data_IF_833725413153
#
_entry.id   IF_833725413153
#
_cell.length_a   1.000
_cell.length_b   1.000
_cell.length_c   1.000
_cell.angle_alpha   90.00
_cell.angle_beta   90.00
_cell.angle_gamma   90.00
#
_symmetry.space_group_name_H-M   'P 1'
#
loop_
_entity.id
_entity.type
_entity.pdbx_description
1 polymer ?
#
# COMPACT_ATOMS: atom_id res chain seq x y z
N UNK A 1 -22.40 25.87 -3.78
CA UNK A 1 -22.11 25.02 -2.30
C UNK A 1 -20.87 24.79 -1.39
N UNK A 2 -20.76 24.74 -0.42
CA UNK A 2 -19.65 24.70 0.11
C UNK A 2 -19.32 23.27 0.94
N UNK A 3 -18.87 22.24 0.78
CA UNK A 3 -18.76 21.21 1.51
C UNK A 3 -17.34 21.44 2.32
N UNK A 4 -17.87 21.21 3.62
CA UNK A 4 -16.72 21.27 4.23
C UNK A 4 -16.42 20.24 5.87
N UNK A 5 -15.46 19.77 5.88
CA UNK A 5 -15.14 18.85 6.73
C UNK A 5 -16.19 18.25 7.57
N UNK A 6 -16.89 19.33 8.17
CA UNK A 6 -18.30 19.50 9.12
C UNK A 6 -19.15 18.71 8.54
N UNK A 7 -19.52 18.39 7.46
CA UNK A 7 -20.41 17.97 6.66
C UNK A 7 -20.22 16.45 6.63
N UNK A 8 -19.07 16.31 6.14
CA UNK A 8 -18.35 14.60 6.44
C UNK A 8 -18.40 14.25 7.55
N UNK A 9 -18.37 14.83 8.86
CA UNK A 9 -18.74 14.20 9.97
C UNK A 9 -19.93 14.14 10.56
N UNK A 10 -20.69 14.68 9.95
CA UNK A 10 -21.93 14.89 10.29
C UNK A 10 -22.99 13.49 9.17
N UNK A 11 -22.12 12.53 8.02
CA UNK A 11 -22.25 11.96 7.92
C UNK A 11 -22.34 10.10 8.69
N UNK A 12 -22.10 10.56 9.91
CA UNK A 12 -21.73 9.49 10.84
C UNK A 12 -23.32 9.11 11.33
N UNK A 13 -24.22 9.82 11.31
CA UNK A 13 -25.11 10.05 12.12
C UNK A 13 -26.47 9.16 11.23
N UNK A 14 -26.56 7.81 10.71
CA UNK A 14 -27.41 7.25 9.20
C UNK A 14 -27.48 5.79 9.57
N UNK A 15 -27.79 5.14 9.27
CA UNK A 15 -27.66 3.63 9.43
C UNK A 15 -27.14 2.95 7.90
N UNK A 16 -27.01 3.21 7.29
CA UNK A 16 -26.00 2.40 5.88
C UNK A 16 -24.55 2.42 6.52
N UNK A 17 -23.88 1.68 5.37
CA UNK A 17 -22.57 1.21 5.53
C UNK A 17 -21.47 2.28 5.40
N UNK A 18 -21.98 3.25 4.54
CA UNK A 18 -21.62 4.76 4.84
C UNK A 18 -21.35 5.29 6.08
N UNK A 19 -22.60 5.47 6.75
CA UNK A 19 -22.60 5.97 8.11
C UNK A 19 -21.60 5.19 8.75
N UNK A 20 -21.28 3.40 8.84
CA UNK A 20 -20.88 2.99 9.41
C UNK A 20 -19.05 3.05 9.57
N UNK A 21 -19.12 3.36 8.34
CA UNK A 21 -17.59 3.50 8.10
C UNK A 21 -17.02 5.48 8.30
N UNK A 22 -18.10 6.36 8.25
CA UNK A 22 -17.54 7.52 8.84
C UNK A 22 -17.74 7.19 10.45
N UNK A 23 -18.72 6.21 11.02
CA UNK A 23 -18.60 6.05 12.91
C UNK A 23 -17.24 5.37 12.77
N UNK A 24 -15.86 4.92 11.74
CA UNK A 24 -14.95 3.90 11.88
C UNK A 24 -13.96 5.07 12.25
N UNK A 25 -14.06 6.15 11.30
CA UNK A 25 -12.85 7.21 11.01
C UNK A 25 -13.50 8.26 12.21
N UNK A 26 -14.48 8.57 12.57
CA UNK A 26 -14.38 9.18 13.86
C UNK A 26 -13.38 8.49 15.22
N UNK A 27 -14.31 7.12 15.30
CA UNK A 27 -13.34 6.32 16.36
C UNK A 27 -11.97 6.05 16.06
N UNK A 28 -11.41 6.20 15.08
CA UNK A 28 -10.08 5.47 14.54
C UNK A 28 -10.27 4.31 14.41
N UNK A 29 -10.93 3.55 14.69
CA UNK A 29 -11.34 2.06 13.73
C UNK A 29 -10.96 1.91 12.51
N UNK A 30 -9.89 2.53 11.89
CA UNK A 30 -9.34 2.06 10.65
C UNK A 30 -9.15 0.82 10.39
N UNK A 31 -8.63 0.60 8.99
CA UNK A 31 -8.16 -0.75 8.60
C UNK A 31 -7.01 -0.73 9.03
N UNK A 32 -6.42 -2.12 9.02
CA UNK A 32 -5.20 -2.37 9.83
C UNK A 32 -4.42 -2.85 8.46
N UNK A 33 -3.36 -2.90 8.23
CA UNK A 33 -2.06 -3.57 7.39
C UNK A 33 -2.12 -5.04 7.39
N UNK A 34 -2.30 -5.74 6.20
CA UNK A 34 -2.45 -7.06 6.31
C UNK A 34 -1.20 -7.81 5.74
N UNK A 35 -0.42 -6.83 4.42
CA UNK A 35 0.24 -7.41 3.69
C UNK A 35 1.04 -5.92 3.69
N UNK A 36 2.50 -5.70 3.35
CA UNK A 36 3.53 -5.23 2.44
C UNK A 36 3.93 -5.57 1.32
N UNK A 37 4.12 -4.50 0.36
CA UNK A 37 4.17 -5.00 -0.76
C UNK A 37 5.78 -4.21 -1.28
N UNK A 38 6.25 -4.49 -1.51
CA UNK A 38 7.76 -3.57 -2.06
C UNK A 38 8.99 -4.73 -2.70
N UNK A 39 9.67 -4.40 -3.06
CA UNK A 39 11.35 -4.87 -3.90
C UNK A 39 11.79 -5.48 -2.56
N UNK A 40 11.54 -5.07 -1.79
CA UNK A 40 12.33 -5.68 -0.17
C UNK A 40 11.49 -7.15 0.50
N UNK A 41 10.23 -6.92 0.08
CA UNK A 41 9.42 -8.17 0.39
C UNK A 41 9.23 -9.14 -1.00
N UNK A 42 9.31 -9.12 -1.71
CA UNK A 42 9.22 -10.26 -2.95
C UNK A 42 11.18 -10.77 -2.84
N UNK A 43 10.83 -12.15 -2.99
CA UNK A 43 11.74 -13.03 -3.18
C UNK A 43 13.01 -12.35 -4.33
N UNK A 44 14.05 -12.22 -3.95
CA UNK A 44 15.16 -11.75 -4.91
C UNK A 44 15.04 -12.79 -6.37
N UNK A 45 14.58 -13.64 -6.74
CA UNK A 45 14.38 -14.28 -8.05
C UNK A 45 13.27 -13.95 -8.88
N UNK A 46 12.30 -13.31 -8.21
CA UNK A 46 10.61 -12.33 -9.22
C UNK A 46 11.31 -10.87 -8.97
N UNK A 47 12.20 -10.09 -9.14
CA UNK A 47 12.41 -8.82 -9.10
C UNK A 47 11.74 -7.80 -10.18
N UNK A 48 11.76 -9.12 -11.11
CA UNK A 48 10.94 -8.33 -12.72
C UNK A 48 10.06 -8.35 -12.69
N UNK A 49 8.80 -9.49 -11.85
CA UNK A 49 7.47 -9.10 -11.87
C UNK A 49 7.24 -8.17 -10.41
N UNK A 50 8.01 -7.89 -9.80
CA UNK A 50 7.58 -6.27 -8.97
C UNK A 50 7.22 -4.99 -10.22
N UNK A 51 7.92 -4.92 -11.06
CA UNK A 51 7.36 -4.27 -12.11
C UNK A 51 6.41 -4.15 -13.04
N UNK A 52 6.13 -5.45 -12.73
CA UNK A 52 4.02 -5.45 -13.38
C UNK A 52 3.77 -5.22 -12.51
N UNK A 53 3.38 -5.23 -10.98
CA UNK A 53 2.85 -4.50 -9.92
C UNK A 53 2.61 -3.19 -10.40
N UNK A 54 4.26 -2.59 -10.24
CA UNK A 54 4.18 -1.09 -10.26
C UNK A 54 3.64 -0.97 -11.49
N UNK A 55 3.20 -1.13 -12.81
CA UNK A 55 2.42 -1.06 -13.71
C UNK A 55 0.99 -1.18 -13.71
N UNK A 56 0.65 -2.22 -12.74
CA UNK A 56 -0.66 -2.46 -12.20
C UNK A 56 -1.26 -1.32 -11.70
N UNK A 57 -0.21 -0.75 -10.88
CA UNK A 57 -0.74 0.41 -9.52
C UNK A 57 -1.45 1.59 -10.58
N UNK A 58 -1.09 2.12 -12.09
CA UNK A 58 -1.51 3.31 -12.86
C UNK A 58 -2.95 2.97 -12.99
N UNK A 59 -3.50 1.72 -13.07
CA UNK A 59 -4.75 1.36 -13.59
C UNK A 59 -5.83 1.19 -12.36
N UNK A 60 -6.47 2.29 -12.17
CA UNK A 60 -7.51 2.33 -10.98
C UNK A 60 -8.43 1.16 -11.08
N UNK A 61 -9.40 1.06 -12.42
CA UNK A 61 -10.44 0.18 -12.47
C UNK A 61 -10.19 -1.28 -12.35
N UNK A 62 -8.54 -1.36 -12.50
CA UNK A 62 -8.08 -3.19 -12.57
C UNK A 62 -8.22 -3.41 -11.28
N UNK A 63 -7.96 -2.04 -10.21
CA UNK A 63 -7.53 -2.28 -8.77
C UNK A 63 -8.91 -2.76 -7.97
N UNK A 64 -9.81 -2.07 -8.52
CA UNK A 64 -11.29 -2.48 -7.66
C UNK A 64 -11.48 -3.34 -8.38
N UNK A 65 -11.64 -3.87 -9.33
CA UNK A 65 -11.82 -5.89 -9.69
C UNK A 65 -10.73 -6.54 -8.74
N UNK A 66 -9.77 -6.46 -8.79
CA UNK A 66 -8.92 -7.41 -7.87
C UNK A 66 -9.38 -6.60 -6.48
N UNK A 67 -9.59 -6.05 -5.47
CA UNK A 67 -10.08 -5.72 -4.44
C UNK A 67 -11.52 -6.80 -4.16
N UNK A 68 -12.31 -6.80 -5.02
CA UNK A 68 -14.03 -7.74 -5.37
C UNK A 68 -13.20 -8.83 -5.44
N UNK A 69 -12.27 -9.71 -5.96
CA UNK A 69 -11.63 -10.77 -6.58
C UNK A 69 -11.05 -11.16 -4.61
N UNK A 70 -10.45 -9.92 -4.13
CA UNK A 70 -10.46 -10.65 -3.14
C UNK A 70 -10.93 -10.71 -1.68
N UNK A 71 -12.09 -9.47 -1.62
CA UNK A 71 -13.56 -10.06 -1.07
C UNK A 71 -13.88 -11.18 -1.22
N UNK A 72 -14.20 -12.06 -2.34
CA UNK A 72 -15.11 -13.24 -2.51
C UNK A 72 -13.74 -14.25 -2.26
N UNK A 73 -12.20 -14.39 -2.20
CA UNK A 73 -11.68 -15.24 -1.71
C UNK A 73 -11.73 -15.14 -0.39
N UNK A 74 -11.88 -13.97 0.65
CA UNK A 74 -12.21 -14.03 1.49
C UNK A 74 -13.52 -15.11 2.71
N UNK A 75 -14.73 -14.51 1.48
CA UNK A 75 -15.96 -14.71 2.00
C UNK A 75 -16.29 -14.56 3.63
N UNK A 76 -17.31 -15.13 4.09
CA UNK A 76 -17.73 -15.06 5.11
C UNK A 76 -18.53 -13.15 5.41
N UNK A 77 -18.82 -13.04 4.12
CA UNK A 77 -19.84 -11.89 4.42
C UNK A 77 -18.34 -10.59 4.28
N UNK A 78 -17.46 -10.74 3.36
CA UNK A 78 -16.43 -9.66 3.32
C UNK A 78 -16.63 -9.38 2.35
N UNK A 79 -16.70 -7.86 2.01
CA UNK A 79 -16.70 -7.09 0.73
C UNK A 79 -15.95 -5.75 0.67
N UNK A 80 -16.10 -5.37 -0.24
CA UNK A 80 -14.67 -4.03 -1.10
C UNK A 80 -14.93 -3.32 0.05
N UNK A 81 -15.82 -2.94 1.40
CA UNK A 81 -16.00 -2.08 2.48
C UNK A 81 -15.23 -2.96 3.68
N UNK A 82 -14.36 -3.79 3.55
CA UNK A 82 -13.33 -4.45 4.42
C UNK A 82 -12.27 -5.02 4.44
N UNK A 83 -12.03 -5.08 3.38
CA UNK A 83 -10.82 -4.95 2.53
C UNK A 83 -10.38 -4.01 1.38
N UNK A 84 -8.81 -3.79 1.19
CA UNK A 84 -8.70 -3.10 0.13
C UNK A 84 -7.14 -3.51 -0.12
N UNK A 85 -6.43 -3.62 -1.77
CA UNK A 85 -5.21 -3.84 -1.99
C UNK A 85 -4.96 -1.63 -2.14
N UNK A 86 -3.78 -1.38 -1.87
CA UNK A 86 -3.65 -0.42 -1.92
C UNK A 86 -1.96 -0.29 -2.61
N UNK A 87 -2.06 0.40 -4.12
CA UNK A 87 -1.04 0.19 -4.77
C UNK A 87 -0.92 1.95 -5.17
N UNK A 88 0.36 2.49 -4.80
CA UNK A 88 0.77 3.69 -5.11
C UNK A 88 1.02 3.75 -6.41
N UNK A 89 0.43 5.25 -7.15
CA UNK A 89 0.84 5.08 -8.72
C UNK A 89 2.05 5.38 -8.10
N UNK A 90 3.29 5.32 -9.35
CA UNK A 90 4.99 5.82 -9.84
C UNK A 90 4.90 6.87 -9.69
N UNK A 91 6.05 7.71 -8.98
CA UNK A 91 6.52 8.86 -9.17
C UNK A 91 6.33 9.63 -10.72
N UNK A 92 5.48 10.47 -11.37
CA UNK A 92 6.11 10.81 -13.09
C UNK A 92 7.36 12.10 -12.45
N UNK A 93 8.33 11.67 -13.09
CA UNK A 93 9.09 13.33 -12.89
C UNK A 93 8.89 13.98 -13.87
N UNK A 94 7.82 14.45 -14.57
CA UNK A 94 7.82 15.21 -15.88
C UNK A 94 7.71 16.63 -15.50
N UNK A 95 7.95 17.24 -14.18
CA UNK A 95 7.85 18.64 -13.64
C UNK A 95 9.65 18.40 -14.26
N UNK A 96 10.49 18.07 -13.76
CA UNK A 96 11.79 18.16 -14.25
C UNK A 96 12.42 18.37 -15.96
N UNK A 97 11.54 17.98 -16.48
CA UNK A 97 11.49 17.86 -17.92
C UNK A 97 11.66 19.50 -18.33
N UNK A 98 10.70 20.49 -18.03
CA UNK A 98 10.46 21.42 -18.04
C UNK A 98 11.41 23.01 -17.21
N UNK A 99 11.72 22.29 -16.35
CA UNK A 99 12.54 23.17 -15.19
C UNK A 99 14.20 23.57 -15.45
N UNK A 100 14.13 24.69 -16.11
CA UNK A 100 15.65 25.28 -16.24
C UNK A 100 16.58 26.01 -15.20
N UNK A 101 17.33 24.99 -14.57
CA UNK A 101 18.40 25.89 -13.90
C UNK A 101 19.40 26.62 -14.19
N UNK A 102 19.99 27.68 -13.16
CA UNK A 102 21.00 28.60 -13.75
C UNK A 102 22.06 27.80 -12.61
N UNK A 103 23.46 27.38 -14.19
CA UNK A 103 24.50 26.78 -13.04
C UNK A 103 25.69 28.40 -13.50
N UNK A 104 26.44 28.99 -12.59
CA UNK A 104 26.83 29.60 -13.04
C UNK A 104 26.29 31.27 -13.89
N UNK A 105 26.99 31.07 -15.04
CA UNK A 105 26.14 32.20 -15.94
C UNK A 105 25.58 31.31 -16.79
N UNK A 106 25.13 29.78 -16.82
CA UNK A 106 24.40 29.20 -17.48
C UNK A 106 23.11 28.91 -17.73
N UNK A 107 22.07 28.87 -18.30
CA UNK A 107 20.82 28.25 -18.28
C UNK A 107 20.80 26.88 -18.57
N UNK A 108 20.79 25.54 -17.94
CA UNK A 108 20.83 24.30 -18.17
C UNK A 108 19.30 23.41 -17.70
N UNK A 109 18.77 22.94 -18.82
CA UNK A 109 17.85 21.74 -18.11
C UNK A 109 18.36 20.89 -17.02
N UNK A 110 17.29 20.99 -16.03
CA UNK A 110 17.22 20.13 -14.66
C UNK A 110 17.83 19.02 -15.07
N UNK A 111 17.22 18.28 -15.88
CA UNK A 111 17.28 16.98 -16.78
C UNK A 111 18.87 16.44 -16.83
N UNK A 112 20.05 17.81 -17.31
CA UNK A 112 21.12 17.42 -17.89
C UNK A 112 21.85 16.88 -16.46
N UNK A 113 21.51 17.35 -15.27
CA UNK A 113 22.12 17.43 -13.44
C UNK A 113 21.46 15.99 -12.69
N UNK A 114 20.20 16.29 -12.89
CA UNK A 114 19.64 15.30 -11.84
C UNK A 114 19.54 14.10 -12.52
N UNK A 115 19.89 13.40 -11.47
CA UNK A 115 20.14 11.39 -12.48
C UNK A 115 18.70 10.66 -12.17
N UNK A 116 17.44 11.51 -12.97
CA UNK A 116 16.19 10.89 -12.48
C UNK A 116 16.00 9.64 -12.98
N UNK A 117 16.89 8.56 -13.60
CA UNK A 117 16.57 7.28 -13.70
C UNK A 117 17.16 6.61 -12.44
N UNK A 118 18.44 6.92 -12.01
CA UNK A 118 18.78 6.77 -10.15
C UNK A 118 18.08 6.93 -9.25
N UNK A 119 17.24 8.11 -9.54
CA UNK A 119 16.65 8.46 -7.93
C UNK A 119 14.80 7.92 -8.24
N UNK A 120 14.47 7.67 -9.17
CA UNK A 120 13.46 6.61 -9.54
C UNK A 120 13.86 5.28 -8.98
N UNK A 121 14.80 4.57 -9.59
CA UNK A 121 14.83 3.07 -9.03
C UNK A 121 15.41 3.12 -7.11
N UNK A 122 16.07 4.33 -7.21
CA UNK A 122 16.47 4.54 -5.64
C UNK A 122 14.77 4.89 -4.62
N UNK A 123 13.74 5.28 -5.26
CA UNK A 123 12.95 5.90 -4.54
C UNK A 123 11.32 4.09 -4.41
N UNK A 124 11.39 3.74 -5.88
CA UNK A 124 10.98 2.47 -5.89
C UNK A 124 11.46 1.23 -4.98
N UNK A 125 12.87 0.98 -4.91
CA UNK A 125 13.59 0.51 -3.96
C UNK A 125 13.64 0.75 -3.07
N UNK A 126 13.46 1.74 -2.27
CA UNK A 126 13.47 2.07 -0.83
C UNK A 126 11.76 2.96 -0.38
N UNK A 127 11.20 3.77 -1.14
CA UNK A 127 10.22 4.02 -0.81
C UNK A 127 8.93 3.92 -1.09
N UNK A 128 8.92 3.12 -2.46
CA UNK A 128 7.49 2.55 -2.59
C UNK A 128 6.85 1.59 -2.02
N UNK A 129 6.07 1.21 -1.76
CA UNK A 129 5.37 0.18 -0.55
C UNK A 129 4.07 0.38 -1.23
N UNK A 130 3.44 -0.81 -1.42
CA UNK A 130 2.11 -1.05 -1.83
C UNK A 130 1.72 -1.90 -0.36
N UNK A 131 0.41 -2.17 0.14
CA UNK A 131 -0.50 -2.31 1.04
C UNK A 131 -1.66 -3.01 0.54
N UNK A 132 -2.00 -4.07 1.64
CA UNK A 132 -3.10 -4.62 1.70
C UNK A 132 -3.58 -4.24 2.92
N UNK A 133 -4.97 -4.08 2.95
CA UNK A 133 -5.66 -3.29 4.37
C UNK A 133 -6.63 -4.59 4.64
N UNK A 134 -6.95 -4.09 5.70
CA UNK A 134 -8.57 -4.80 6.35
C UNK A 134 -9.12 -4.30 7.39
N UNK A 135 -10.39 -4.43 7.71
CA UNK A 135 -11.02 -4.70 8.80
C UNK A 135 -10.47 -5.64 9.89
N UNK A 136 -10.17 -5.74 11.82
CA UNK A 136 -10.10 -6.68 12.24
C UNK A 136 -9.83 -8.06 12.14
N UNK A 137 -11.85 -7.73 11.78
CA UNK A 137 -12.35 -9.01 11.42
C UNK A 137 -11.37 -10.29 10.59
N UNK A 138 -11.22 -9.75 9.32
CA UNK A 138 -10.91 -10.06 8.24
C UNK A 138 -9.37 -10.29 8.31
N UNK A 139 -8.37 -9.43 8.92
CA UNK A 139 -7.13 -9.58 8.36
C UNK A 139 -5.93 -10.41 8.67
N UNK A 140 -6.24 -11.55 8.69
CA UNK A 140 -5.73 -12.61 9.33
C UNK A 140 -5.71 -13.58 7.54
N UNK A 141 -6.99 -13.51 7.62
CA UNK A 141 -7.66 -14.09 6.43
C UNK A 141 -6.96 -13.55 5.31
N UNK A 142 -7.34 -11.90 4.77
CA UNK A 142 -6.72 -11.32 3.60
C UNK A 142 -5.07 -11.10 3.73
N UNK A 143 -4.51 -11.24 4.87
CA UNK A 143 -3.03 -11.70 4.66
C UNK A 143 -2.45 -12.80 4.07
N UNK A 144 -3.46 -14.16 4.66
CA UNK A 144 -3.31 -15.16 2.99
C UNK A 144 -3.97 -15.18 2.32
N UNK A 145 -4.96 -14.64 1.84
CA UNK A 145 -5.68 -15.00 0.56
C UNK A 145 -4.85 -13.81 0.01
N UNK A 146 -4.83 -12.28 0.04
CA UNK A 146 -4.05 -11.46 -0.50
C UNK A 146 -2.90 -11.80 -1.14
N UNK A 147 -1.95 -13.03 -0.08
CA UNK A 147 -0.68 -13.09 -0.50
C UNK A 147 -1.08 -13.71 -1.63
N UNK A 148 -1.36 -14.97 -1.30
CA UNK A 148 -2.06 -16.35 -2.21
C UNK A 148 -2.56 -15.55 -3.90
N UNK A 149 -3.71 -14.38 -3.62
CA UNK A 149 -4.09 -13.76 -4.55
C UNK A 149 -2.77 -13.22 -5.90
N UNK A 150 -1.97 -12.24 -5.13
CA UNK A 150 -1.08 -11.95 -5.42
C UNK A 150 0.42 -12.34 -6.38
N UNK A 151 0.74 -13.67 -5.07
CA UNK A 151 1.45 -14.71 -6.16
C UNK A 151 1.12 -15.12 -7.41
N UNK A 152 -0.04 -15.59 -7.48
CA UNK A 152 -0.89 -16.46 -8.96
C UNK A 152 -1.01 -15.09 -9.77
N UNK A 153 -1.42 -13.78 -9.49
CA UNK A 153 -1.59 -13.30 -10.37
C UNK A 153 -0.32 -12.68 -11.11
N UNK A 154 0.85 -12.56 -10.67
CA UNK A 154 2.14 -12.20 -10.81
C UNK A 154 3.31 -13.04 -10.86
N UNK A 155 2.89 -14.10 -10.73
CA UNK A 155 3.86 -14.92 -10.82
C UNK A 155 5.13 -14.70 -10.10
N UNK A 156 4.60 -14.63 -8.98
CA UNK A 156 5.56 -13.96 -7.75
C UNK A 156 5.90 -14.71 -6.35
N UNK A 157 6.50 -14.55 -5.72
CA UNK A 157 6.61 -15.08 -4.23
C UNK A 157 6.77 -13.98 -3.18
N UNK A 158 5.86 -14.17 -2.15
CA UNK A 158 6.43 -12.93 -1.18
C UNK A 158 7.83 -13.64 -0.22
N UNK A 159 8.53 -13.08 -0.01
CA UNK A 159 8.98 -13.82 1.55
C UNK A 159 8.65 -13.16 2.51
N UNK A 160 9.01 -13.51 4.45
CA UNK A 160 7.99 -13.88 5.50
C UNK A 160 8.11 -12.03 5.75
N UNK A 161 9.09 -10.90 5.23
CA UNK A 161 9.01 -9.91 5.58
C UNK A 161 8.02 -9.09 5.17
N UNK A 162 7.02 -9.06 4.09
CA UNK A 162 5.76 -8.69 3.59
C UNK A 162 5.05 -8.99 4.78
N UNK A 163 4.95 -9.91 5.42
CA UNK A 163 3.81 -10.13 6.80
C UNK A 163 4.41 -9.80 7.80
N UNK A 164 5.75 -9.81 8.39
CA UNK A 164 6.04 -9.29 9.68
C UNK A 164 6.25 -7.43 9.47
N UNK A 165 6.12 -7.19 8.19
CA UNK A 165 6.09 -5.42 8.51
C UNK A 165 4.69 -5.17 7.82
N UNK A 166 3.47 -6.15 8.42
CA UNK A 166 2.41 -5.55 8.45
C UNK A 166 1.99 -5.80 9.99
N UNK A 167 2.66 -6.07 10.86
CA UNK A 167 2.41 -6.17 11.97
C UNK A 167 1.27 -6.75 12.77
N UNK A 168 0.92 -7.79 11.69
CA UNK A 168 -0.26 -9.01 11.96
C UNK A 168 0.01 -9.56 13.35
N UNK A 169 0.66 -10.02 13.43
CA UNK A 169 1.38 -10.74 14.77
C UNK A 169 1.34 -9.74 15.87
N UNK A 170 1.23 -9.43 17.19
CA UNK A 170 2.23 -8.81 18.36
C UNK A 170 3.57 -9.04 18.02
N UNK A 171 4.35 -8.31 17.93
CA UNK A 171 5.70 -8.11 18.18
C UNK A 171 6.59 -8.34 19.55
N UNK A 172 5.66 -10.10 20.29
CA UNK A 172 5.94 -10.54 21.57
C UNK A 172 6.69 -11.66 20.82
N UNK A 173 8.08 -11.46 20.17
CA UNK A 173 8.97 -11.82 20.87
C UNK A 173 9.55 -11.56 22.20
N UNK A 174 9.59 -12.33 22.82
CA UNK A 174 9.97 -12.12 24.37
C UNK A 174 10.52 -10.92 24.09
N UNK A 175 10.38 -10.01 25.10
CA UNK A 175 11.32 -8.53 25.24
C UNK A 175 11.87 -9.51 26.62
N UNK A 176 13.22 -9.46 26.15
CA UNK A 176 14.54 -10.21 26.77
C UNK A 176 14.60 -9.16 27.85
N UNK A 177 13.94 -9.65 28.85
CA UNK A 177 13.82 -8.80 30.33
C UNK A 177 15.59 -8.89 31.01
N UNK A 178 15.66 -8.06 31.76
CA UNK A 178 17.19 -7.86 32.47
C UNK A 178 17.64 -9.38 33.24
N UNK A 179 16.17 -10.22 33.12
CA UNK A 179 16.28 -11.54 33.78
C UNK A 179 17.26 -13.17 32.98
N UNK A 180 16.97 -12.57 31.50
CA UNK A 180 17.71 -13.32 30.35
C UNK A 180 18.88 -12.62 30.53
N UNK A 181 19.78 -11.95 31.41
CA UNK A 181 21.14 -11.60 30.90
C UNK A 181 21.65 -11.67 32.58
N UNK A 182 20.94 -12.10 33.32
CA UNK A 182 21.33 -12.66 34.45
C UNK A 182 22.02 -14.32 34.60
#
# INVERSE_FOLDING_TARGET
>A
MKLDDFDLLKLSSGNSKINELCKQLKTRRTFKRCLVISSKTIEDNYQNQFFDILGYADHTSSLRGLNRVLAERIGNGCTEFNVTIDLPTTPKIGETQQEIIKIGNEFVPLTKIFPQKGWLESYIANKWKGHIFASDKYREKACKEGKALLEEKFDMKFNDSAVRSAKILPVYKKQKTFKDFI
#
